data_IF_748489665733
#
_entry.id   IF_748489665733
#
_cell.length_a   1.000
_cell.length_b   1.000
_cell.length_c   1.000
_cell.angle_alpha   90.00
_cell.angle_beta   90.00
_cell.angle_gamma   90.00
#
_symmetry.space_group_name_H-M   'P 1'
#
loop_
_entity.id
_entity.type
_entity.pdbx_description
1 polymer ?
#
# COMPACT_ATOMS: atom_id res chain seq x y z
N UNK A 1 -18.67 9.51 10.44
CA UNK A 1 -17.96 8.40 10.53
C UNK A 1 -17.52 7.87 9.08
N UNK A 2 -16.04 7.81 9.17
CA UNK A 2 -15.16 7.36 7.90
C UNK A 2 -15.86 6.39 7.26
N UNK A 3 -15.92 6.25 5.77
CA UNK A 3 -16.74 5.08 5.50
C UNK A 3 -15.14 4.40 4.85
N UNK A 4 -14.65 3.98 5.71
CA UNK A 4 -13.48 3.51 4.69
C UNK A 4 -14.12 2.28 3.94
N UNK A 5 -12.88 2.02 2.57
CA UNK A 5 -13.13 1.02 1.25
C UNK A 5 -13.05 -0.72 2.13
N UNK A 6 -12.86 -1.81 1.90
CA UNK A 6 -12.79 -2.76 2.48
C UNK A 6 -11.33 -3.06 1.92
N UNK A 7 -10.45 -3.43 2.54
CA UNK A 7 -8.99 -3.97 1.79
C UNK A 7 -8.83 -5.58 2.06
N UNK A 8 -8.11 -6.11 1.51
CA UNK A 8 -7.81 -7.51 1.43
C UNK A 8 -5.82 -7.46 1.30
N UNK A 9 -5.22 -6.84 1.17
CA UNK A 9 -3.81 -6.61 1.06
C UNK A 9 -3.51 -5.87 2.32
N UNK A 10 -2.56 -6.14 2.57
CA UNK A 10 -1.40 -5.43 3.24
C UNK A 10 -0.29 -4.64 2.51
N UNK A 11 0.08 -3.55 2.35
CA UNK A 11 0.66 -3.01 1.20
C UNK A 11 1.84 -2.71 2.37
N UNK A 12 3.37 -3.05 1.59
CA UNK A 12 4.28 -2.52 2.75
C UNK A 12 5.41 -2.16 1.79
N UNK A 13 5.95 -1.27 2.16
CA UNK A 13 7.33 -0.52 1.56
C UNK A 13 8.67 -1.51 1.98
N UNK A 14 9.27 -1.59 1.09
CA UNK A 14 10.70 -2.77 1.44
C UNK A 14 11.76 -1.70 2.00
N UNK A 15 11.88 -1.16 2.69
CA UNK A 15 13.09 -0.38 3.02
C UNK A 15 14.22 -1.20 4.10
N UNK A 16 15.99 -1.16 2.90
CA UNK A 16 16.98 -1.84 3.80
C UNK A 16 16.85 -2.80 3.82
N UNK A 17 15.81 -3.74 3.12
CA UNK A 17 15.90 -4.80 2.98
C UNK A 17 15.93 -5.19 1.27
N UNK A 18 16.95 -6.34 1.22
CA UNK A 18 16.66 -7.20 -0.44
C UNK A 18 15.39 -7.60 -0.34
N UNK A 19 15.06 -6.96 -1.88
CA UNK A 19 13.52 -7.73 -2.70
C UNK A 19 14.12 -9.58 -2.87
N UNK A 20 15.26 -10.02 -2.83
CA UNK A 20 15.74 -11.64 -3.14
C UNK A 20 14.46 -12.85 -2.61
N UNK A 21 14.32 -13.61 -2.93
CA UNK A 21 13.15 -14.27 -2.81
C UNK A 21 13.35 -15.14 -1.34
N UNK A 22 14.72 -15.85 -1.01
CA UNK A 22 15.60 -16.51 -0.11
C UNK A 22 15.65 -15.27 1.05
N UNK A 23 16.02 -13.96 0.84
CA UNK A 23 16.13 -12.81 1.80
C UNK A 23 14.42 -12.59 2.64
N UNK A 24 13.82 -12.57 1.95
CA UNK A 24 12.31 -12.15 2.31
C UNK A 24 11.90 -13.60 3.16
N UNK A 25 11.60 -14.48 2.97
CA UNK A 25 11.25 -15.90 3.46
C UNK A 25 12.50 -16.04 4.75
N UNK A 26 13.42 -15.57 4.76
CA UNK A 26 13.94 -15.94 6.30
C UNK A 26 13.39 -14.72 7.07
N UNK A 27 12.96 -13.64 6.46
CA UNK A 27 12.44 -12.84 7.30
C UNK A 27 11.32 -12.60 7.34
N UNK A 28 10.08 -13.33 6.91
CA UNK A 28 8.80 -13.96 6.91
C UNK A 28 8.94 -14.76 8.31
N UNK A 29 9.73 -15.79 8.33
CA UNK A 29 9.71 -16.63 8.70
C UNK A 29 10.12 -16.56 10.19
N UNK A 30 10.96 -15.35 10.52
CA UNK A 30 10.85 -14.80 11.90
C UNK A 30 10.01 -14.15 12.17
N UNK A 31 9.13 -13.58 11.60
CA UNK A 31 8.08 -12.51 12.10
C UNK A 31 6.64 -13.57 12.35
N UNK A 32 6.67 -14.94 11.91
CA UNK A 32 6.09 -15.93 12.00
C UNK A 32 6.33 -16.54 13.08
N UNK A 33 7.42 -16.29 13.34
CA UNK A 33 7.43 -16.94 14.92
C UNK A 33 7.67 -16.37 16.39
N UNK A 34 7.30 -15.24 16.27
CA UNK A 34 6.83 -14.06 16.91
C UNK A 34 5.98 -14.52 17.62
N UNK A 35 6.60 -14.92 18.86
CA UNK A 35 5.04 -14.99 19.73
C UNK A 35 4.25 -13.85 20.20
N UNK A 36 3.22 -14.06 19.85
CA UNK A 36 1.88 -12.96 20.36
C UNK A 36 1.35 -13.15 21.92
N UNK A 37 1.16 -12.15 22.44
CA UNK A 37 0.40 -12.66 23.60
C UNK A 37 -1.14 -12.97 23.07
N UNK A 38 -1.54 -14.49 23.38
CA UNK A 38 -2.59 -15.34 23.77
C UNK A 38 -3.36 -14.92 22.90
N UNK A 39 -3.72 -13.92 21.91
CA UNK A 39 -4.53 -13.57 20.51
C UNK A 39 -4.90 -14.79 20.11
N UNK A 40 -4.52 -16.13 19.86
CA UNK A 40 -4.89 -17.47 19.84
C UNK A 40 -4.84 -17.34 18.02
N UNK A 41 -3.92 -16.42 17.36
CA UNK A 41 -3.61 -16.68 16.09
C UNK A 41 -2.24 -17.31 15.78
N UNK A 42 -2.06 -18.11 14.74
CA UNK A 42 -0.79 -19.06 14.68
C UNK A 42 -0.78 -18.67 13.02
N UNK A 43 0.44 -17.94 12.66
CA UNK A 43 0.85 -18.19 11.31
C UNK A 43 1.58 -19.15 11.18
N UNK A 44 1.22 -20.23 9.51
CA UNK A 44 2.33 -21.64 9.63
C UNK A 44 3.37 -20.66 8.61
N UNK A 45 4.62 -20.53 8.75
CA UNK A 45 5.86 -20.17 7.99
C UNK A 45 5.85 -21.50 7.21
N UNK A 46 5.36 -22.74 7.04
CA UNK A 46 5.69 -23.71 6.24
C UNK A 46 4.59 -23.37 4.91
N UNK A 47 3.90 -22.85 5.07
CA UNK A 47 3.16 -22.22 4.26
C UNK A 47 3.38 -20.71 3.07
N UNK A 48 4.46 -20.33 3.41
CA UNK A 48 4.82 -19.15 3.07
C UNK A 48 5.30 -19.11 1.63
N UNK A 49 4.53 -18.49 0.83
CA UNK A 49 4.97 -18.72 -0.96
C UNK A 49 5.00 -17.45 -1.21
N UNK A 50 5.45 -16.61 -1.89
CA UNK A 50 6.52 -15.60 -2.47
C UNK A 50 6.59 -15.70 -4.34
N UNK A 51 5.60 -14.27 -4.40
CA UNK A 51 5.49 -14.60 -5.86
C UNK A 51 6.07 -12.53 -6.54
N UNK A 52 6.91 -12.88 -7.31
CA UNK A 52 6.62 -11.65 -7.50
C UNK A 52 5.45 -10.84 -8.28
N UNK A 53 5.02 -9.43 -7.87
CA UNK A 53 3.99 -8.57 -8.19
C UNK A 53 4.49 -8.29 -9.86
N UNK A 54 3.58 -8.82 -10.93
CA UNK A 54 3.80 -7.98 -12.01
C UNK A 54 3.07 -6.70 -12.44
N UNK A 55 3.84 -5.86 -11.83
CA UNK A 55 3.30 -4.57 -11.78
C UNK A 55 4.05 -4.37 -12.65
N UNK A 56 4.33 -4.36 -13.62
CA UNK A 56 5.23 -3.26 -14.63
C UNK A 56 6.52 -3.82 -14.18
N UNK A 57 7.65 -3.90 -15.72
CA UNK A 57 8.87 -4.45 -15.01
C UNK A 57 9.72 -3.43 -14.71
N UNK A 58 9.36 -2.21 -14.40
CA UNK A 58 9.92 -1.16 -13.80
C UNK A 58 10.59 -1.04 -12.39
N UNK A 59 8.97 -1.67 -11.38
CA UNK A 59 8.89 -1.62 -10.05
C UNK A 59 8.84 -2.99 -9.54
N UNK A 60 10.16 -3.42 -9.24
CA UNK A 60 9.83 -4.75 -8.72
C UNK A 60 9.12 -5.14 -7.50
N UNK A 61 8.04 -5.96 -7.09
CA UNK A 61 7.39 -6.18 -5.88
C UNK A 61 7.47 -7.63 -5.78
N UNK A 62 7.09 -7.78 -4.71
CA UNK A 62 7.19 -9.78 -4.14
C UNK A 62 5.87 -9.11 -3.29
N UNK A 63 4.50 -10.14 -3.66
CA UNK A 63 3.50 -10.71 -2.87
C UNK A 63 4.33 -11.88 -1.79
N UNK A 64 3.91 -11.75 -0.49
CA UNK A 64 3.68 -12.69 0.27
C UNK A 64 2.65 -13.42 0.48
N UNK A 65 2.39 -14.99 0.29
CA UNK A 65 1.13 -15.31 0.92
C UNK A 65 1.43 -16.24 1.95
N UNK A 66 0.28 -16.10 3.29
CA UNK A 66 0.50 -16.91 4.16
C UNK A 66 -0.34 -17.57 5.06
N UNK A 67 -0.59 -18.54 5.75
CA UNK A 67 -1.51 -19.09 6.08
C UNK A 67 -1.69 -18.87 7.71
N UNK A 68 -3.26 -17.88 7.88
CA UNK A 68 -3.37 -17.44 9.83
C UNK A 68 -4.40 -18.32 10.08
N UNK A 69 -3.78 -18.81 11.17
CA UNK A 69 -5.26 -19.82 11.92
C UNK A 69 -5.52 -19.32 13.15
N UNK A 70 -6.98 -19.16 13.30
CA UNK A 70 -7.45 -18.89 14.71
C UNK A 70 -8.62 -20.23 14.64
N UNK A 71 -8.16 -21.03 16.11
CA UNK A 71 -8.99 -22.06 16.32
C UNK A 71 -9.01 -23.01 15.13
N UNK A 72 -10.29 -23.35 14.11
CA UNK A 72 -10.43 -24.10 13.07
C UNK A 72 -10.54 -23.37 11.87
N UNK A 73 -10.47 -21.66 12.05
CA UNK A 73 -10.31 -21.15 11.00
C UNK A 73 -9.26 -20.86 10.51
N UNK A 74 -9.20 -21.06 9.19
CA UNK A 74 -7.91 -20.67 8.17
C UNK A 74 -7.93 -19.81 7.27
N UNK A 75 -6.79 -18.68 7.20
CA UNK A 75 -7.37 -17.52 6.44
C UNK A 75 -6.20 -17.21 5.61
N UNK A 76 -5.59 -17.14 4.24
CA UNK A 76 -4.91 -16.62 3.69
C UNK A 76 -4.24 -15.06 4.22
N UNK A 77 -3.17 -14.67 4.61
CA UNK A 77 -3.10 -13.62 4.49
C UNK A 77 -2.22 -12.93 3.11
N UNK A 78 -2.53 -12.17 2.73
CA UNK A 78 -1.54 -11.34 1.26
C UNK A 78 -0.83 -9.74 2.17
N UNK A 79 0.46 -9.58 1.64
CA UNK A 79 1.37 -8.97 1.93
C UNK A 79 2.26 -8.62 0.72
N UNK A 80 1.47 -7.56 0.58
CA UNK A 80 2.43 -6.98 -0.95
C UNK A 80 3.66 -5.68 -0.75
N UNK A 81 4.54 -6.10 -0.85
CA UNK A 81 6.05 -5.67 -0.84
C UNK A 81 6.72 -4.50 -2.34
N UNK A 82 6.69 -3.24 -1.48
CA UNK A 82 6.97 -2.74 -2.96
C UNK A 82 8.70 -2.10 -2.76
N UNK A 83 9.17 -2.20 -3.50
CA UNK A 83 10.53 -0.91 -3.48
C UNK A 83 11.05 -0.50 -4.40
N UNK A 84 11.79 0.93 -3.76
CA UNK A 84 12.46 1.65 -4.23
C UNK A 84 10.92 3.23 -4.43
N UNK A 85 9.86 2.92 -3.58
CA UNK A 85 9.16 4.25 -3.85
C UNK A 85 9.68 5.07 -2.98
N UNK A 86 9.65 6.26 -3.08
CA UNK A 86 9.88 7.62 -2.41
C UNK A 86 8.83 8.20 -1.37
N UNK A 87 9.25 8.46 -0.25
CA UNK A 87 8.23 8.84 0.76
C UNK A 87 8.66 10.57 1.14
N UNK A 88 7.64 11.18 1.43
CA UNK A 88 7.99 12.69 1.17
C UNK A 88 7.01 13.00 2.87
N UNK A 89 7.45 13.52 3.63
CA UNK A 89 9.28 14.17 3.51
C UNK A 89 9.73 12.63 4.04
N UNK A 90 9.38 12.00 4.75
CA UNK A 90 9.74 10.81 5.38
C UNK A 90 8.67 9.70 6.15
N UNK A 91 8.39 8.42 6.09
CA UNK A 91 7.68 7.72 6.83
C UNK A 91 6.98 8.50 8.32
N UNK A 92 6.16 8.65 8.19
CA UNK A 92 5.12 9.17 10.12
C UNK A 92 5.27 7.78 10.46
N UNK A 93 5.51 8.33 12.14
CA UNK A 93 4.87 6.88 12.92
C UNK A 93 3.45 7.24 12.96
N UNK A 94 2.69 5.86 12.91
CA UNK A 94 1.30 6.04 13.77
C UNK A 94 0.69 4.70 14.28
N UNK A 95 -0.09 5.34 15.22
CA UNK A 95 -1.05 4.08 16.13
C UNK A 95 -1.64 3.67 15.25
N UNK A 96 -1.58 2.31 15.02
CA UNK A 96 -2.59 1.58 13.94
C UNK A 96 -3.79 1.55 14.67
N UNK A 97 -4.47 1.98 14.16
CA UNK A 97 -6.37 2.09 14.16
C UNK A 97 -6.47 0.61 14.95
N UNK A 98 -6.79 -0.12 15.57
CA UNK A 98 -7.29 -0.83 16.13
C UNK A 98 -9.21 -1.37 15.96
N UNK A 99 -9.42 -2.24 15.71
CA UNK A 99 -10.82 -2.71 15.80
C UNK A 99 -11.42 -3.28 16.87
N UNK A 100 -10.16 -4.04 17.53
CA UNK A 100 -10.39 -4.59 18.74
C UNK A 100 -10.51 -3.86 20.15
N UNK A 101 -10.88 -3.09 20.91
CA UNK A 101 -9.95 -2.51 21.97
C UNK A 101 -9.62 -2.86 23.40
N UNK A 102 -9.25 -3.82 23.21
CA UNK A 102 -8.81 -4.68 24.41
C UNK A 102 -7.17 -5.31 24.10
N UNK A 103 -6.82 -5.07 22.67
CA UNK A 103 -5.76 -5.22 21.82
C UNK A 103 -4.23 -4.61 22.36
N UNK A 104 -3.18 -4.78 22.44
CA UNK A 104 -2.79 -3.47 22.67
C UNK A 104 -2.16 -2.32 21.40
N UNK A 105 -2.06 -1.01 21.22
CA UNK A 105 -1.78 -0.15 20.54
C UNK A 105 -0.61 -0.62 19.71
N UNK A 106 -0.73 -0.94 18.19
CA UNK A 106 0.88 -1.25 17.53
C UNK A 106 1.42 0.09 16.48
N UNK A 107 2.37 0.89 16.91
CA UNK A 107 2.97 1.71 16.63
C UNK A 107 3.81 1.40 15.20
N UNK A 108 3.25 1.92 14.17
CA UNK A 108 4.03 1.74 12.41
C UNK A 108 4.05 3.16 12.24
N UNK A 109 5.47 2.78 10.85
CA UNK A 109 5.47 3.81 10.06
C UNK A 109 5.25 3.72 8.90
N UNK A 110 3.81 4.80 9.04
CA UNK A 110 2.90 5.09 7.60
C UNK A 110 3.57 6.10 6.41
N UNK A 111 3.07 5.90 5.06
CA UNK A 111 2.81 7.25 4.54
C UNK A 111 1.97 8.37 4.75
N UNK A 112 3.07 9.85 4.47
CA UNK A 112 1.69 10.75 4.84
C UNK A 112 0.84 10.59 3.94
N UNK A 113 -0.34 11.22 4.42
CA UNK A 113 -1.60 11.53 3.26
C UNK A 113 -1.19 11.86 2.29
N UNK A 114 -0.25 12.92 1.71
CA UNK A 114 0.13 13.50 0.52
C UNK A 114 0.79 12.54 -0.19
N UNK A 115 1.91 11.69 0.39
CA UNK A 115 2.78 10.38 -0.70
C UNK A 115 1.83 9.64 -1.04
N UNK A 116 0.55 9.37 -0.04
CA UNK A 116 -0.14 8.02 -0.64
C UNK A 116 -1.09 8.61 -1.43
N UNK A 117 -1.75 10.05 -1.74
CA UNK A 117 -2.16 10.51 -2.74
C UNK A 117 -1.46 10.76 -4.06
N UNK A 118 0.27 11.25 -4.11
CA UNK A 118 0.64 11.20 -4.79
C UNK A 118 0.82 10.10 -5.72
N UNK A 119 1.06 9.02 -5.40
CA UNK A 119 1.26 7.60 -5.23
C UNK A 119 0.14 6.85 -6.07
N UNK A 120 -1.05 7.05 -5.79
CA UNK A 120 -2.85 6.89 -6.30
C UNK A 120 -2.42 7.91 -7.48
N UNK A 121 -2.24 9.16 -7.84
CA UNK A 121 -2.53 10.02 -8.51
C UNK A 121 -1.37 9.46 -9.92
N UNK A 122 -0.14 8.96 -9.33
CA UNK A 122 1.09 8.59 -10.57
C UNK A 122 0.13 7.34 -11.08
N UNK A 123 -0.67 6.54 -10.31
CA UNK A 123 -1.40 5.66 -10.73
C UNK A 123 -2.40 5.44 -11.99
N UNK A 124 -3.58 6.45 -11.47
CA UNK A 124 -4.20 7.40 -12.25
C UNK A 124 -3.43 8.13 -13.47
N UNK A 125 -2.33 8.58 -13.46
CA UNK A 125 -1.88 9.50 -14.80
C UNK A 125 -1.27 8.44 -15.59
N UNK A 126 -0.40 7.32 -15.17
CA UNK A 126 0.09 6.33 -16.02
C UNK A 126 -0.80 4.99 -16.57
N UNK A 127 -2.04 5.27 -16.05
CA UNK A 127 -2.67 4.16 -16.52
C UNK A 127 -3.83 5.06 -17.71
N UNK A 128 -3.89 6.25 -17.20
CA UNK A 128 -4.63 7.39 -18.35
C UNK A 128 -5.88 6.75 -18.74
N UNK A 129 -6.13 6.82 -20.04
CA UNK A 129 -7.44 6.29 -20.45
C UNK A 129 -7.84 4.46 -20.30
N UNK A 130 -6.86 4.16 -20.27
CA UNK A 130 -6.88 2.33 -19.64
C UNK A 130 -7.26 2.22 -18.27
N UNK A 131 -7.51 3.16 -17.15
CA UNK A 131 -7.89 3.22 -15.75
C UNK A 131 -9.11 2.83 -15.67
N UNK A 132 -8.91 1.66 -15.30
CA UNK A 132 -9.80 0.82 -14.63
C UNK A 132 -10.49 0.84 -12.98
N UNK A 133 -9.07 1.69 -12.41
CA UNK A 133 -8.90 1.57 -11.30
C UNK A 133 -9.57 2.59 -10.50
N UNK A 134 -10.99 2.89 -10.55
CA UNK A 134 -12.00 3.70 -9.97
C UNK A 134 -11.62 3.80 -8.21
N UNK A 135 -10.82 2.68 -8.06
CA UNK A 135 -10.50 2.89 -6.33
C UNK A 135 -9.68 3.87 -6.03
N UNK A 136 -8.74 4.09 -6.52
CA UNK A 136 -8.35 5.20 -6.73
C UNK A 136 -8.60 7.03 -6.33
N UNK A 137 -9.46 6.68 -7.26
CA UNK A 137 -10.46 8.23 -7.52
C UNK A 137 -10.79 8.12 -6.37
N UNK A 138 -11.83 7.29 -6.03
CA UNK A 138 -12.43 7.05 -4.60
C UNK A 138 -11.95 7.63 -3.33
N UNK A 139 -10.64 6.86 -2.87
CA UNK A 139 -9.59 6.87 -2.13
C UNK A 139 -9.09 8.25 -1.68
N UNK A 140 -8.70 8.26 -2.94
CA UNK A 140 -8.36 10.37 -3.01
C UNK A 140 -8.90 11.55 -2.45
N UNK A 141 -10.99 10.78 -3.88
CA UNK A 141 -11.80 12.19 -3.02
C UNK A 141 -12.04 11.78 -1.16
N UNK A 142 -11.92 10.89 -0.75
CA UNK A 142 -12.01 10.87 0.53
C UNK A 142 -11.13 11.25 1.54
N UNK A 143 -9.60 11.27 1.02
CA UNK A 143 -9.09 11.72 1.51
C UNK A 143 -8.70 13.41 1.34
N UNK A 144 -9.07 13.90 0.67
CA UNK A 144 -9.31 15.40 0.39
C UNK A 144 -10.48 15.49 1.21
N UNK A 145 -11.65 15.09 1.23
CA UNK A 145 -12.99 15.36 1.95
C UNK A 145 -12.72 15.17 3.57
N UNK A 146 -11.98 14.30 3.98
CA UNK A 146 -12.28 13.78 5.26
C UNK A 146 -10.58 14.46 6.33
N UNK A 147 -9.79 14.80 5.63
CA UNK A 147 -8.47 15.77 6.05
C UNK A 147 -8.04 16.81 5.37
N UNK A 148 -7.10 17.47 6.58
CA UNK A 148 -6.72 18.52 5.73
C UNK A 148 -5.32 17.81 5.26
N UNK A 149 -4.86 18.74 3.99
CA UNK A 149 -4.16 18.12 3.09
C UNK A 149 -3.11 19.75 3.04
N UNK A 150 -2.00 19.15 3.87
CA UNK A 150 -0.82 20.12 3.29
C UNK A 150 -0.58 20.54 1.72
N UNK A 151 -1.25 21.47 0.58
CA UNK A 151 -0.68 21.77 -0.85
C UNK A 151 0.79 21.87 -0.93
N UNK A 152 1.63 22.04 -0.03
CA UNK A 152 2.87 22.38 -0.37
C UNK A 152 3.64 21.11 -0.11
N UNK A 153 3.12 20.68 0.48
CA UNK A 153 3.81 18.85 0.87
C UNK A 153 3.52 17.88 -0.15
N UNK A 154 2.03 18.10 -0.52
CA UNK A 154 1.67 17.51 -1.68
C UNK A 154 2.09 17.73 -2.97
N UNK A 155 2.40 18.83 -3.14
CA UNK A 155 2.89 19.28 -4.46
C UNK A 155 4.30 18.88 -4.81
N UNK A 156 5.35 18.52 -3.54
CA UNK A 156 6.62 18.25 -3.36
C UNK A 156 6.79 16.70 -3.47
N UNK A 157 5.56 15.62 -3.13
CA UNK A 157 5.51 14.28 -3.01
C UNK A 157 5.21 14.12 -4.22
N UNK A 158 4.12 14.83 -5.17
CA UNK A 158 3.77 14.66 -6.44
C UNK A 158 4.95 14.83 -7.20
N UNK A 159 5.80 15.37 -7.03
CA UNK A 159 7.52 15.86 -8.06
C UNK A 159 8.11 14.83 -7.69
N UNK A 160 8.49 14.33 -6.32
CA UNK A 160 8.89 13.22 -6.22
C UNK A 160 8.78 12.22 -6.85
N UNK A 161 7.27 11.59 -6.60
CA UNK A 161 6.93 10.22 -6.85
C UNK A 161 6.86 9.70 -8.34
N UNK A 162 6.85 11.33 -9.23
CA UNK A 162 6.91 11.20 -10.99
C UNK A 162 7.96 10.98 -11.55
N UNK A 163 9.22 12.19 -10.26
CA UNK A 163 10.64 11.76 -10.96
C UNK A 163 10.82 10.61 -10.32
N UNK A 164 10.38 10.01 -9.59
CA UNK A 164 11.27 8.60 -8.98
C UNK A 164 10.85 7.51 -10.22
N UNK A 165 9.26 7.55 -10.83
CA UNK A 165 9.01 7.23 -11.50
C UNK A 165 9.44 6.83 -13.06
N UNK A 166 10.17 7.74 -13.19
CA UNK A 166 10.58 8.27 -14.87
C UNK A 166 9.03 8.68 -15.68
N UNK A 167 8.19 9.27 -14.93
CA UNK A 167 6.43 9.52 -15.47
C UNK A 167 6.80 11.36 -16.05
N UNK A 168 6.92 11.05 -17.31
CA UNK A 168 6.72 12.77 -17.80
C UNK A 168 5.66 13.77 -17.98
N UNK A 169 5.60 14.95 -17.33
CA UNK A 169 4.53 15.91 -17.20
C UNK A 169 4.03 15.39 -18.94
N UNK A 170 2.11 15.69 -18.71
CA UNK A 170 1.26 15.41 -19.80
C UNK A 170 0.71 16.86 -19.42
N UNK A 171 0.25 17.68 -20.96
CA UNK A 171 -0.02 18.78 -20.34
C UNK A 171 -1.83 18.30 -20.34
N UNK A 172 -2.21 17.32 -21.26
CA UNK A 172 -3.45 16.70 -21.67
C UNK A 172 -3.47 15.54 -21.19
N UNK A 173 -3.99 15.29 -19.99
CA UNK A 173 -4.35 13.98 -19.50
C UNK A 173 -6.25 13.74 -20.17
N UNK A 174 -6.44 12.45 -20.55
CA UNK A 174 -7.75 11.84 -21.10
C UNK A 174 -8.64 11.99 -19.57
N UNK A 175 -7.82 11.62 -18.63
CA UNK A 175 -8.78 10.94 -17.21
C UNK A 175 -9.14 12.76 -16.68
N UNK A 176 -8.88 13.55 -17.40
CA UNK A 176 -9.58 15.21 -17.00
C UNK A 176 -10.57 15.39 -18.19
N UNK A 177 -10.64 15.02 -18.73
CA UNK A 177 -11.68 15.12 -20.05
C UNK A 177 -13.18 14.70 -19.48
N UNK A 178 -14.74 15.10 -20.32
CA UNK A 178 -15.60 15.01 -19.81
C UNK A 178 -16.03 14.03 -20.35
N UNK A 179 -15.75 13.70 -21.58
CA UNK A 179 -15.33 12.39 -21.53
C UNK A 179 -15.59 11.29 -20.89
N UNK A 180 -14.31 11.21 -20.19
CA UNK A 180 -14.22 10.19 -18.95
C UNK A 180 -14.66 10.07 -17.99
N UNK A 181 -15.06 11.44 -17.50
CA UNK A 181 -15.98 11.80 -16.50
C UNK A 181 -17.45 10.96 -17.12
N UNK A 182 -17.97 10.98 -17.99
CA UNK A 182 -18.96 10.71 -18.67
C UNK A 182 -19.26 9.08 -18.88
N UNK A 183 -18.50 8.19 -18.62
CA UNK A 183 -17.80 7.15 -19.61
C UNK A 183 -18.12 6.31 -18.73
N UNK A 184 -19.29 5.24 -18.46
CA UNK A 184 -20.06 4.50 -17.56
C UNK A 184 -19.05 3.00 -17.66
#
# INVERSE_FOLDING_TARGET
>A
RFKARPTIDIDLLGERISNDKGNLKVVFEKICSIECEDDGVFFDASSLELEPIAIDKKYPGTCVKIEAHLDTIVQQVSVDIGFGDVVTPYPLPLDYPLLLSDVPAVELYAYSLETLIAEKFHAMVDRDESNSRMKDFFDVYQLFTNHEIDRTLLAEAIVCTFKNRNTPYREHLALFSDAFATDK
#
